data_IF_818210209710
#
_entry.id   IF_818210209710
#
_cell.length_a   1.000
_cell.length_b   1.000
_cell.length_c   1.000
_cell.angle_alpha   90.00
_cell.angle_beta   90.00
_cell.angle_gamma   90.00
#
_symmetry.space_group_name_H-M   'P 1'
#
loop_
_entity.id
_entity.type
_entity.pdbx_description
1 polymer ?
#
# COMPACT_ATOMS: atom_id res chain seq x y z
N UNK A 1 -3.20 17.41 -75.12
CA UNK A 1 -2.91 18.12 -73.50
C UNK A 1 -4.70 17.91 -73.47
N UNK A 2 -5.39 17.00 -72.14
CA UNK A 2 -4.53 16.76 -70.93
C UNK A 2 -3.79 17.83 -69.93
N UNK A 3 -5.55 18.58 -69.31
CA UNK A 3 -4.82 17.98 -68.11
C UNK A 3 -5.98 18.73 -67.07
N UNK A 4 -6.31 17.65 -65.67
CA UNK A 4 -7.00 17.70 -64.34
C UNK A 4 -7.49 19.13 -64.09
N UNK A 5 -8.25 19.54 -63.16
CA UNK A 5 -8.79 20.44 -62.77
C UNK A 5 -9.36 19.92 -61.74
N UNK A 6 -9.22 18.73 -61.01
CA UNK A 6 -9.89 18.47 -59.82
C UNK A 6 -9.75 19.24 -58.80
N UNK A 7 -10.60 20.07 -58.35
CA UNK A 7 -10.36 20.69 -56.86
C UNK A 7 -12.16 20.73 -56.37
N UNK A 8 -12.14 19.69 -55.46
CA UNK A 8 -12.96 19.29 -54.67
C UNK A 8 -12.86 20.70 -53.44
N UNK A 9 -14.42 20.83 -53.08
CA UNK A 9 -14.17 21.74 -51.94
C UNK A 9 -14.14 20.97 -50.46
N UNK A 10 -13.17 21.13 -50.28
CA UNK A 10 -12.86 20.43 -48.43
C UNK A 10 -13.36 21.92 -47.59
N UNK A 11 -13.76 21.86 -46.95
CA UNK A 11 -14.87 22.49 -45.69
C UNK A 11 -13.55 21.91 -44.77
N UNK A 12 -12.72 23.20 -44.47
CA UNK A 12 -11.58 23.83 -43.62
C UNK A 12 -12.74 23.33 -41.99
N UNK A 13 -12.33 22.21 -41.83
CA UNK A 13 -12.71 22.23 -39.79
C UNK A 13 -11.76 23.27 -39.28
N UNK A 14 -12.73 24.41 -38.95
CA UNK A 14 -11.87 24.95 -37.78
C UNK A 14 -11.36 24.61 -36.50
N UNK A 15 -10.47 24.18 -36.01
CA UNK A 15 -9.73 23.73 -35.18
C UNK A 15 -10.62 24.28 -33.47
N UNK A 16 -10.74 23.75 -32.57
CA UNK A 16 -11.29 24.02 -31.25
C UNK A 16 -10.59 25.22 -30.53
N UNK A 17 -10.94 26.11 -30.28
CA UNK A 17 -9.72 27.37 -29.47
C UNK A 17 -9.61 26.80 -28.22
N UNK A 18 -9.05 26.07 -28.21
CA UNK A 18 -8.65 25.63 -26.10
C UNK A 18 -8.48 27.17 -25.36
N UNK A 19 -7.64 28.16 -26.29
CA UNK A 19 -6.80 29.04 -25.41
C UNK A 19 -7.52 30.01 -24.48
N UNK A 20 -9.20 30.26 -25.29
CA UNK A 20 -9.95 30.70 -24.28
C UNK A 20 -10.52 30.29 -22.96
N UNK A 21 -10.62 29.22 -22.28
CA UNK A 21 -11.09 27.85 -21.20
C UNK A 21 -10.36 28.45 -20.32
N UNK A 22 -9.09 28.05 -20.35
CA UNK A 22 -7.87 28.42 -19.62
C UNK A 22 -7.74 29.94 -18.95
N UNK A 23 -7.56 31.05 -19.79
CA UNK A 23 -7.72 32.93 -19.36
C UNK A 23 -8.93 32.65 -18.60
N UNK A 24 -10.20 32.42 -19.33
CA UNK A 24 -11.40 32.73 -18.23
C UNK A 24 -11.30 32.50 -17.14
N UNK A 25 -11.12 30.81 -16.99
CA UNK A 25 -10.70 30.07 -15.58
C UNK A 25 -9.72 31.34 -14.46
N UNK A 26 -8.55 31.65 -15.05
CA UNK A 26 -7.63 32.24 -14.37
C UNK A 26 -8.29 33.69 -13.87
N UNK A 27 -9.28 33.76 -14.45
CA UNK A 27 -9.25 35.67 -14.59
C UNK A 27 -10.28 35.74 -13.12
N UNK A 28 -10.74 34.89 -12.44
CA UNK A 28 -12.24 34.66 -11.44
C UNK A 28 -10.94 34.83 -10.49
N UNK A 29 -11.08 36.01 -9.48
CA UNK A 29 -10.25 36.05 -8.43
C UNK A 29 -11.14 34.43 -7.35
N UNK A 30 -12.17 34.18 -7.10
CA UNK A 30 -12.78 32.87 -6.76
C UNK A 30 -11.55 31.78 -6.83
N UNK A 31 -11.66 31.58 -8.51
CA UNK A 31 -10.97 30.33 -8.82
C UNK A 31 -9.56 30.59 -8.40
N UNK A 32 -8.61 32.01 -8.81
CA UNK A 32 -7.47 31.73 -7.97
C UNK A 32 -7.64 31.38 -6.76
N UNK A 33 -8.26 31.96 -5.98
CA UNK A 33 -8.35 31.76 -4.48
C UNK A 33 -8.55 30.76 -3.97
N UNK A 34 -9.50 29.95 -4.70
CA UNK A 34 -9.62 28.10 -4.54
C UNK A 34 -8.19 27.17 -5.11
N UNK A 35 -7.82 27.74 -6.06
CA UNK A 35 -6.75 27.15 -6.53
C UNK A 35 -5.23 26.94 -5.45
N UNK A 36 -5.54 28.27 -4.72
CA UNK A 36 -4.53 28.46 -3.80
C UNK A 36 -4.96 27.92 -2.31
N UNK A 37 -6.12 27.88 -2.24
CA UNK A 37 -6.46 26.67 -0.82
C UNK A 37 -6.53 25.37 -1.31
N UNK A 38 -6.62 24.75 -2.57
CA UNK A 38 -6.30 23.65 -2.68
C UNK A 38 -4.88 23.25 -2.78
N UNK A 39 -3.65 23.95 -3.53
CA UNK A 39 -2.63 24.44 -3.20
C UNK A 39 -1.87 23.86 -1.98
N UNK A 40 -2.64 25.02 -0.67
CA UNK A 40 -2.14 25.28 0.30
C UNK A 40 -2.71 23.61 1.35
N UNK A 41 -4.07 23.06 1.21
CA UNK A 41 -4.58 21.87 2.02
C UNK A 41 -3.54 21.05 1.38
N UNK A 42 -2.70 20.75 -0.48
CA UNK A 42 -2.61 19.72 -0.51
C UNK A 42 -1.07 20.25 -0.03
N UNK A 43 -0.44 21.34 -0.01
CA UNK A 43 0.63 21.36 0.28
C UNK A 43 0.83 20.72 2.39
N UNK A 44 -0.38 21.09 2.98
CA UNK A 44 -0.93 20.76 3.82
C UNK A 44 -0.68 19.42 4.56
N UNK A 45 -1.25 18.73 3.57
CA UNK A 45 -1.83 17.06 3.36
C UNK A 45 -0.23 16.35 2.78
N UNK A 46 0.43 17.36 1.94
CA UNK A 46 1.97 16.36 1.84
C UNK A 46 2.46 17.04 2.86
N UNK A 47 3.13 17.80 3.53
CA UNK A 47 3.85 18.59 4.00
C UNK A 47 3.43 17.58 5.84
N UNK A 48 2.07 17.44 5.98
CA UNK A 48 2.01 16.39 7.33
C UNK A 48 2.97 15.10 7.11
N UNK A 49 2.38 14.80 5.71
CA UNK A 49 3.13 13.46 5.40
C UNK A 49 4.64 13.60 5.72
N UNK A 50 5.13 14.40 5.14
CA UNK A 50 6.62 14.57 4.93
C UNK A 50 7.02 15.12 5.69
N UNK A 51 7.09 15.45 6.81
CA UNK A 51 7.59 16.66 8.08
C UNK A 51 7.90 15.34 8.79
N UNK A 52 7.49 13.85 8.54
CA UNK A 52 8.68 13.15 9.12
C UNK A 52 10.02 12.67 8.16
N UNK A 53 11.03 13.32 8.66
CA UNK A 53 12.35 13.28 7.97
C UNK A 53 12.31 12.12 7.12
N UNK A 54 12.81 12.03 5.83
CA UNK A 54 13.46 10.69 5.32
C UNK A 54 14.94 10.60 5.57
N UNK A 55 15.32 10.44 6.58
CA UNK A 55 16.51 9.61 7.28
C UNK A 55 15.71 8.19 6.22
N UNK A 56 17.10 7.82 5.40
CA UNK A 56 16.83 6.95 5.06
C UNK A 56 16.62 5.83 6.30
N UNK A 57 15.70 4.67 6.35
CA UNK A 57 15.66 3.63 7.43
C UNK A 57 16.70 3.30 7.80
N UNK A 58 17.32 3.44 8.71
CA UNK A 58 18.51 2.94 9.74
C UNK A 58 18.09 1.51 9.31
N UNK A 59 18.28 0.57 8.49
CA UNK A 59 18.23 -1.00 8.53
C UNK A 59 18.49 -1.08 10.04
N UNK A 60 17.05 -1.49 11.18
CA UNK A 60 17.96 -2.21 12.25
C UNK A 60 19.09 -2.92 11.23
N UNK A 61 19.85 -3.31 12.52
CA UNK A 61 21.29 -4.52 12.07
C UNK A 61 20.67 -5.42 12.63
N UNK A 62 19.79 -5.82 12.15
CA UNK A 62 19.11 -7.43 12.97
C UNK A 62 19.48 -8.61 12.31
N UNK A 63 19.46 -9.52 13.29
CA UNK A 63 20.10 -10.97 12.17
C UNK A 63 18.90 -11.10 11.13
N UNK A 64 19.16 -11.87 10.37
CA UNK A 64 18.34 -12.17 9.65
C UNK A 64 17.78 -13.33 10.07
N UNK A 65 16.28 -13.38 10.49
CA UNK A 65 15.65 -14.19 10.77
C UNK A 65 15.01 -15.63 9.73
N UNK A 66 15.06 -16.46 10.30
CA UNK A 66 14.48 -17.64 9.01
C UNK A 66 14.13 -18.92 9.67
N UNK A 67 13.14 -18.98 9.85
CA UNK A 67 12.48 -20.04 10.63
C UNK A 67 11.13 -19.97 10.33
N UNK A 68 10.20 -20.93 10.79
CA UNK A 68 9.00 -21.54 10.76
C UNK A 68 8.14 -20.36 12.07
N UNK A 69 7.07 -20.05 11.98
CA UNK A 69 6.28 -19.38 12.99
C UNK A 69 5.29 -20.30 13.26
N UNK A 70 4.99 -20.36 15.02
CA UNK A 70 3.39 -20.39 15.55
C UNK A 70 2.88 -19.50 15.66
N UNK A 71 1.57 -19.37 15.62
CA UNK A 71 0.66 -17.87 15.94
C UNK A 71 1.42 -17.41 16.93
N UNK A 72 1.37 -18.16 18.17
CA UNK A 72 2.39 -17.56 19.70
C UNK A 72 3.41 -16.92 19.46
N UNK A 73 4.13 -17.49 18.78
CA UNK A 73 5.48 -17.22 18.88
C UNK A 73 5.60 -15.83 17.77
N UNK A 74 4.88 -15.97 16.62
CA UNK A 74 4.55 -14.58 15.78
C UNK A 74 3.69 -13.42 16.59
N UNK A 75 3.20 -13.76 17.52
CA UNK A 75 2.48 -12.47 18.90
C UNK A 75 3.27 -11.81 19.25
N UNK A 76 4.51 -12.19 19.74
CA UNK A 76 5.70 -11.43 20.39
C UNK A 76 6.11 -10.64 19.02
N UNK A 77 6.09 -10.78 18.43
CA UNK A 77 7.12 -9.68 17.31
C UNK A 77 5.66 -8.10 16.64
N UNK A 78 5.61 -7.76 17.89
CA UNK A 78 4.60 -6.58 17.51
C UNK A 78 5.38 -5.30 17.46
N UNK A 79 6.49 -5.83 17.37
CA UNK A 79 7.35 -3.71 17.95
C UNK A 79 7.29 -3.08 19.15
N UNK A 80 6.69 -3.68 20.11
CA UNK A 80 6.85 -3.39 21.72
C UNK A 80 8.03 -4.55 22.55
N UNK A 81 8.81 -4.89 21.59
CA UNK A 81 10.28 -5.83 22.36
C UNK A 81 11.14 -5.00 22.07
N UNK A 82 12.12 -5.20 23.02
CA UNK A 82 13.57 -4.22 23.29
C UNK A 82 13.90 -4.27 21.57
N UNK A 83 14.04 -5.25 20.87
CA UNK A 83 14.12 -5.54 19.33
C UNK A 83 13.93 -4.43 18.13
N UNK A 84 12.90 -4.38 18.86
CA UNK A 84 11.51 -3.42 17.94
C UNK A 84 11.00 -4.35 16.61
N UNK A 85 11.51 -5.90 16.95
CA UNK A 85 11.18 -6.66 15.43
C UNK A 85 9.36 -6.40 15.43
N UNK A 86 8.89 -5.96 14.01
CA UNK A 86 7.37 -6.44 13.72
C UNK A 86 7.49 -7.32 12.71
N UNK A 87 6.63 -8.96 12.37
CA UNK A 87 6.36 -9.71 11.53
C UNK A 87 5.18 -9.40 11.78
N UNK A 88 4.54 -9.99 10.29
CA UNK A 88 3.43 -10.21 9.80
C UNK A 88 2.97 -11.51 9.15
N UNK A 89 2.39 -11.94 9.26
CA UNK A 89 2.03 -13.17 8.33
C UNK A 89 0.89 -12.28 7.57
N UNK A 90 0.79 -13.00 5.93
CA UNK A 90 0.79 -12.52 4.83
C UNK A 90 -0.06 -14.00 3.91
N UNK A 91 -0.91 -14.27 3.83
CA UNK A 91 -1.21 -16.24 3.14
C UNK A 91 -0.10 -17.22 3.88
N UNK A 92 -0.50 -17.08 4.99
CA UNK A 92 0.59 -18.08 5.41
C UNK A 92 2.40 -17.75 5.54
N UNK A 93 2.64 -16.74 4.64
CA UNK A 93 4.23 -16.31 4.74
C UNK A 93 4.09 -14.80 5.43
N UNK A 94 5.80 -15.31 6.66
CA UNK A 94 6.05 -14.54 7.31
C UNK A 94 6.92 -13.30 6.95
N UNK A 95 6.32 -12.46 7.03
CA UNK A 95 7.63 -11.29 6.42
C UNK A 95 8.01 -10.16 7.77
N UNK A 96 9.33 -9.72 7.77
CA UNK A 96 9.79 -9.05 8.58
C UNK A 96 9.79 -7.10 7.75
N UNK A 97 8.92 -6.92 8.35
CA UNK A 97 7.80 -5.15 8.26
C UNK A 97 8.58 -4.71 9.12
N UNK A 98 9.57 -4.97 10.11
CA UNK A 98 10.64 -3.39 10.97
C UNK A 98 11.07 -2.25 10.13
N UNK A 99 11.12 -2.61 8.84
CA UNK A 99 11.62 -0.44 8.37
C UNK A 99 10.00 -0.10 8.41
N UNK A 100 9.16 -0.59 8.35
CA UNK A 100 8.14 0.28 7.99
C UNK A 100 7.23 0.09 9.01
N UNK A 101 7.89 0.32 10.51
CA UNK A 101 7.41 0.42 12.34
C UNK A 101 6.52 1.81 11.99
N UNK A 102 6.63 2.97 11.06
CA UNK A 102 5.44 4.15 10.76
C UNK A 102 4.29 3.60 10.77
N UNK A 103 4.14 2.34 9.79
CA UNK A 103 2.47 1.74 9.38
C UNK A 103 2.25 0.35 10.50
N UNK A 104 2.86 -0.10 10.81
CA UNK A 104 2.81 -1.66 11.50
C UNK A 104 3.16 -1.62 12.86
N UNK A 105 4.17 -0.69 13.19
CA UNK A 105 4.50 0.11 14.78
C UNK A 105 3.41 0.49 16.11
N UNK A 106 3.95 -0.03 17.04
CA UNK A 106 2.53 1.05 18.05
C UNK A 106 2.12 2.05 17.50
N UNK A 107 0.74 2.44 17.69
CA UNK A 107 0.28 3.71 17.43
C UNK A 107 0.45 3.91 15.86
N UNK A 108 0.96 2.75 14.71
CA UNK A 108 0.65 3.35 13.50
C UNK A 108 -0.93 2.85 12.83
N UNK A 109 -0.94 3.66 11.72
CA UNK A 109 -2.60 2.90 11.22
C UNK A 109 -2.59 1.42 11.10
N UNK A 110 -1.94 0.74 10.76
CA UNK A 110 -1.87 -0.73 10.46
C UNK A 110 -0.89 -1.75 11.64
N UNK A 111 -1.22 -1.11 13.22
CA UNK A 111 -0.90 -1.69 14.30
C UNK A 111 -0.60 -2.68 14.36
N UNK A 112 -2.14 -2.78 13.88
CA UNK A 112 -3.38 -3.93 14.20
C UNK A 112 -2.88 -5.39 13.53
N UNK A 113 -1.96 -5.25 12.78
CA UNK A 113 -1.44 -6.72 12.42
C UNK A 113 -0.32 -6.97 12.73
N UNK A 114 0.38 -6.13 13.78
CA UNK A 114 1.71 -6.67 14.38
C UNK A 114 1.82 -7.43 14.81
N UNK A 115 2.47 -8.90 14.50
CA UNK A 115 2.29 -10.07 15.14
C UNK A 115 1.16 -11.05 14.98
N UNK A 116 0.75 -10.54 13.97
CA UNK A 116 -0.77 -11.66 13.34
C UNK A 116 -0.51 -12.03 11.94
N UNK A 117 -1.38 -12.87 11.64
CA UNK A 117 -1.98 -13.08 10.16
C UNK A 117 -2.72 -12.14 10.06
N UNK A 118 -2.08 -11.18 9.02
CA UNK A 118 -3.37 -10.29 7.89
C UNK A 118 -3.85 -10.77 6.95
N UNK A 119 -4.09 -11.90 6.96
CA UNK A 119 -4.71 -12.49 5.52
C UNK A 119 -6.10 -12.15 5.07
N UNK A 120 -6.90 -12.28 6.27
CA UNK A 120 -8.01 -11.97 6.14
C UNK A 120 -8.55 -10.29 6.15
N UNK A 121 -7.59 -9.58 6.97
CA UNK A 121 -8.06 -8.00 6.94
C UNK A 121 -7.41 -7.32 5.52
N UNK A 122 -6.35 -8.00 4.56
CA UNK A 122 -5.95 -7.67 3.47
C UNK A 122 -6.69 -8.04 2.67
N UNK A 123 -7.77 -9.14 2.48
CA UNK A 123 -8.59 -9.79 1.84
C UNK A 123 -9.50 -8.90 1.59
N UNK A 124 -9.82 -8.46 2.54
CA UNK A 124 -11.37 -7.96 3.11
C UNK A 124 -11.29 -6.40 3.24
N UNK A 125 -10.03 -6.29 3.13
CA UNK A 125 -9.92 -4.41 3.21
C UNK A 125 -10.22 -4.15 4.80
N UNK A 126 -10.23 -4.63 5.84
CA UNK A 126 -10.67 -4.67 7.22
C UNK A 126 -8.99 -4.54 8.13
N UNK A 127 -8.63 -3.29 8.75
CA UNK A 127 -7.63 -3.28 9.66
C UNK A 127 -8.07 -4.42 10.65
N UNK A 128 -9.44 -5.16 11.19
CA UNK A 128 -9.64 -5.90 12.29
C UNK A 128 -8.73 -7.25 12.00
N UNK A 129 -7.75 -7.58 12.67
CA UNK A 129 -6.70 -8.94 12.77
C UNK A 129 -7.74 -9.75 13.86
N UNK A 130 -8.47 -10.82 13.74
CA UNK A 130 -8.82 -12.03 14.46
C UNK A 130 -7.73 -12.26 15.87
N UNK A 131 -8.49 -11.94 16.35
CA UNK A 131 -7.32 -12.25 17.78
C UNK A 131 -7.06 -13.42 18.33
N UNK A 132 -7.78 -14.13 17.92
CA UNK A 132 -8.47 -15.97 18.47
C UNK A 132 -8.36 -16.68 17.47
N UNK A 133 -6.38 -16.95 17.57
CA UNK A 133 -6.18 -18.42 16.81
C UNK A 133 -5.82 -18.41 15.21
N UNK A 134 -6.11 -19.43 14.91
CA UNK A 134 -5.51 -19.08 13.35
C UNK A 134 -6.81 -19.47 12.76
N UNK A 135 -6.59 -18.72 11.57
CA UNK A 135 -7.94 -17.89 10.38
C UNK A 135 -7.96 -18.74 9.10
N UNK A 136 -8.92 -20.16 9.20
CA UNK A 136 -9.26 -20.45 7.75
C UNK A 136 -9.71 -19.54 7.04
N UNK A 137 -9.46 -19.60 6.14
CA UNK A 137 -9.61 -18.62 4.70
C UNK A 137 -9.92 -19.36 3.52
N UNK A 138 -10.84 -20.77 3.95
CA UNK A 138 -11.53 -21.38 2.78
C UNK A 138 -12.58 -20.59 2.57
N UNK A 139 -13.09 -19.63 3.20
CA UNK A 139 -14.43 -18.88 3.03
C UNK A 139 -14.59 -17.85 2.37
N UNK A 140 -13.07 -16.85 2.22
CA UNK A 140 -13.22 -16.43 0.85
C UNK A 140 -13.76 -16.17 -0.66
N UNK A 141 -14.29 -15.58 -0.77
CA UNK A 141 -14.72 -15.22 -1.85
C UNK A 141 -13.47 -15.48 -3.21
N UNK A 142 -13.70 -15.89 -4.63
CA UNK A 142 -12.44 -15.17 -5.17
C UNK A 142 -12.19 -14.02 -5.61
N UNK A 143 -12.98 -13.22 -5.49
CA UNK A 143 -12.68 -11.67 -5.41
C UNK A 143 -11.29 -11.42 -3.83
N UNK A 144 -12.02 -11.69 -3.33
CA UNK A 144 -10.94 -11.90 -1.46
C UNK A 144 -9.83 -12.30 -1.87
N UNK A 145 -9.76 -13.58 -2.29
CA UNK A 145 -8.48 -14.65 -2.64
C UNK A 145 -7.42 -13.83 -3.69
N UNK A 146 -8.14 -13.21 -4.68
CA UNK A 146 -7.43 -11.90 -6.05
C UNK A 146 -6.69 -11.46 -4.93
N UNK A 147 -7.45 -10.52 -4.02
CA UNK A 147 -6.74 -9.36 -3.28
C UNK A 147 -5.93 -9.73 -2.52
N UNK A 148 -6.14 -10.85 -1.98
CA UNK A 148 -5.13 -11.68 -1.26
C UNK A 148 -3.71 -11.74 -1.75
N UNK A 149 -3.84 -12.76 -3.08
CA UNK A 149 -2.33 -12.74 -3.29
C UNK A 149 -2.00 -11.61 -3.95
N UNK A 150 -2.39 -10.43 -4.58
CA UNK A 150 -1.97 -9.64 -4.70
C UNK A 150 -1.26 -8.74 -3.94
N UNK A 151 -1.84 -8.52 -2.54
CA UNK A 151 -1.20 -8.33 -1.24
C UNK A 151 0.07 -9.31 -0.69
N UNK A 152 0.13 -10.37 -0.41
CA UNK A 152 1.62 -11.08 -0.88
C UNK A 152 2.18 -10.76 -1.65
N UNK A 153 2.12 -10.66 -2.99
CA UNK A 153 3.28 -10.20 -4.16
C UNK A 153 3.91 -8.88 -3.87
N UNK A 154 2.91 -7.84 -3.08
CA UNK A 154 3.35 -6.80 -2.81
C UNK A 154 4.21 -6.78 -1.61
N UNK A 155 4.06 -7.90 -0.64
CA UNK A 155 4.82 -7.85 0.50
C UNK A 155 5.79 -8.78 0.47
N UNK A 156 5.60 -10.21 -0.48
CA UNK A 156 7.15 -10.50 -1.31
C UNK A 156 8.19 -9.28 -1.79
N UNK A 157 8.01 -8.68 -2.64
CA UNK A 157 8.65 -7.72 -3.61
C UNK A 157 9.14 -6.19 -2.62
N UNK A 158 8.75 -6.13 -1.57
CA UNK A 158 8.85 -4.75 -0.58
C UNK A 158 9.54 -5.70 1.02
N UNK A 159 9.41 -6.98 1.26
CA UNK A 159 9.64 -6.86 2.77
C UNK A 159 10.83 -8.40 2.60
N UNK A 160 11.65 -8.87 3.53
CA UNK A 160 12.26 -10.16 3.88
C UNK A 160 11.40 -11.11 4.19
N UNK A 161 11.75 -12.17 3.28
CA UNK A 161 10.67 -13.02 3.70
C UNK A 161 11.66 -13.63 5.29
N UNK A 162 10.47 -14.64 5.68
CA UNK A 162 11.20 -15.02 7.47
C UNK A 162 10.91 -16.49 7.02
N UNK A 163 9.64 -16.75 6.67
CA UNK A 163 9.33 -17.91 7.14
C UNK A 163 8.02 -18.51 7.14
N UNK A 164 7.47 -19.69 6.72
CA UNK A 164 6.25 -20.02 6.89
C UNK A 164 5.35 -19.76 8.51
N UNK A 165 3.76 -19.50 8.67
CA UNK A 165 3.20 -19.47 9.77
C UNK A 165 2.28 -20.80 9.81
N UNK A 166 3.18 -21.66 10.83
CA UNK A 166 2.04 -23.19 10.95
C UNK A 166 1.11 -23.21 11.21
N UNK A 167 -0.08 -24.21 10.31
CA UNK A 167 -0.89 -24.09 10.62
C UNK A 167 -1.20 -24.71 12.62
N UNK A 168 -2.58 -25.22 12.90
CA UNK A 168 -2.36 -25.97 14.27
C UNK A 168 -2.53 -27.39 13.96
N UNK A 169 -1.00 -28.24 14.20
CA UNK A 169 -1.12 -29.36 14.36
C UNK A 169 0.35 -29.37 13.10
N UNK A 170 0.30 -29.06 12.24
CA UNK A 170 1.72 -28.75 11.61
C UNK A 170 3.53 -28.80 12.30
N UNK A 171 4.21 -29.83 12.06
CA UNK A 171 5.51 -29.44 12.80
C UNK A 171 6.09 -28.56 11.21
N UNK A 172 7.35 -27.67 12.33
CA UNK A 172 8.56 -27.28 11.69
C UNK A 172 9.34 -28.57 10.94
N UNK A 173 9.38 -28.15 9.78
CA UNK A 173 10.52 -28.36 9.12
C UNK A 173 12.13 -28.24 9.93
N UNK A 174 12.72 -29.52 10.62
CA UNK A 174 13.63 -29.35 10.86
C UNK A 174 15.07 -29.72 10.29
#
# INVERSE_FOLDING_TARGET
>A
MVDNSDSSDVPTESRCPIPNLFSEMVQNPVNIFLLGVITILLYRIIKRSFGESVEEPVKPNLPKLQKDFTLEELKKYNGTQADGRILIAVNGFVYDVTEAKQFYGPGGPYAAFAGRDASRGLATFSVVSNEDGYDDLSDLSPTELASLREWELQFQQKYEFVGALLKPGERPYS
#
